data_IF_993459470425
#
_entry.id   IF_993459470425
#
_cell.length_a   1.000
_cell.length_b   1.000
_cell.length_c   1.000
_cell.angle_alpha   90.00
_cell.angle_beta   90.00
_cell.angle_gamma   90.00
#
_symmetry.space_group_name_H-M   'P 1'
#
loop_
_entity.id
_entity.type
_entity.pdbx_description
1 polymer ?
#
# COMPACT_ATOMS: atom_id res chain seq x y z
N UNK A 1 -21.09 -2.47 7.94
CA UNK A 1 -19.43 -3.00 6.89
C UNK A 1 -18.77 -2.48 7.88
N UNK A 2 -17.19 -3.20 7.33
CA UNK A 2 -16.66 -3.21 8.29
C UNK A 2 -15.04 -2.85 7.15
N UNK A 3 -15.09 -2.33 6.29
CA UNK A 3 -13.95 -2.30 5.30
C UNK A 3 -12.61 -2.35 5.71
N UNK A 4 -12.50 -1.29 6.62
CA UNK A 4 -11.27 -0.58 7.10
C UNK A 4 -10.62 -1.97 8.38
N UNK A 5 -11.27 -2.52 9.19
CA UNK A 5 -10.44 -3.49 9.85
C UNK A 5 -10.58 -4.75 8.99
N UNK A 6 -11.05 -5.22 7.78
CA UNK A 6 -11.33 -6.04 6.83
C UNK A 6 -9.72 -5.57 6.51
N UNK A 7 -9.27 -4.73 5.84
CA UNK A 7 -7.93 -3.97 5.21
C UNK A 7 -7.26 -4.56 6.22
N UNK A 8 -6.92 -4.16 7.23
CA UNK A 8 -5.97 -4.22 8.68
C UNK A 8 -5.62 -5.77 9.34
N UNK A 9 -6.73 -6.55 8.95
CA UNK A 9 -6.22 -8.13 8.75
C UNK A 9 -6.12 -8.53 7.98
N UNK A 10 -6.36 -8.31 6.87
CA UNK A 10 -6.00 -8.76 5.17
C UNK A 10 -4.56 -8.38 5.32
N UNK A 11 -3.88 -6.96 5.49
CA UNK A 11 -2.40 -6.87 5.76
C UNK A 11 -1.89 -7.50 6.97
N UNK A 12 -2.41 -7.72 7.67
CA UNK A 12 -1.80 -8.50 9.14
C UNK A 12 -1.56 -10.17 8.31
N UNK A 13 -2.57 -10.56 7.85
CA UNK A 13 -2.91 -11.95 7.07
C UNK A 13 -1.27 -12.40 6.00
N UNK A 14 -0.63 -10.87 5.48
CA UNK A 14 -0.39 -10.65 3.94
C UNK A 14 1.15 -10.63 4.88
N UNK A 15 1.40 -10.12 6.00
CA UNK A 15 2.77 -9.98 6.51
C UNK A 15 3.40 -11.05 7.62
N UNK A 16 2.09 -11.57 8.09
CA UNK A 16 2.41 -12.09 8.90
C UNK A 16 1.56 -13.57 8.86
N UNK A 17 1.27 -14.49 8.04
CA UNK A 17 0.61 -15.95 8.20
C UNK A 17 0.87 -16.51 9.69
N UNK A 18 1.91 -16.62 9.60
CA UNK A 18 2.75 -17.88 10.53
C UNK A 18 1.85 -17.36 12.39
N UNK A 19 1.41 -16.35 12.25
CA UNK A 19 0.74 -15.66 13.19
C UNK A 19 -0.66 -15.58 13.45
N UNK A 20 -1.11 -15.02 12.40
CA UNK A 20 -2.75 -14.75 12.30
C UNK A 20 -3.35 -15.64 11.46
N UNK A 21 -2.81 -16.49 10.23
CA UNK A 21 -3.40 -17.69 9.91
C UNK A 21 -3.19 -18.91 10.03
N UNK A 22 -1.95 -19.42 10.22
CA UNK A 22 -1.98 -20.67 10.18
C UNK A 22 -2.08 -21.38 11.29
N UNK A 23 -2.24 -20.53 12.85
CA UNK A 23 -2.18 -21.37 13.94
C UNK A 23 -3.91 -21.64 14.14
N UNK A 24 -4.66 -21.27 13.05
CA UNK A 24 -6.54 -21.03 13.13
C UNK A 24 -6.65 -22.64 12.21
N UNK A 25 -7.50 -23.47 12.89
CA UNK A 25 -8.15 -24.66 12.69
C UNK A 25 -8.72 -24.12 11.30
N UNK A 26 -9.28 -25.20 10.42
CA UNK A 26 -9.68 -25.05 8.94
C UNK A 26 -10.94 -24.65 9.11
N UNK A 27 -11.92 -24.51 10.16
CA UNK A 27 -13.35 -23.94 10.13
C UNK A 27 -12.99 -22.88 10.65
N UNK A 28 -12.34 -21.94 11.10
CA UNK A 28 -11.52 -20.83 11.55
C UNK A 28 -11.43 -19.81 10.30
N UNK A 29 -10.25 -20.39 9.60
CA UNK A 29 -9.92 -20.21 8.07
C UNK A 29 -11.23 -19.74 7.53
N UNK A 30 -12.19 -20.88 7.15
CA UNK A 30 -13.24 -20.66 6.35
C UNK A 30 -14.14 -20.10 6.81
N UNK A 31 -14.30 -19.70 8.03
CA UNK A 31 -15.21 -18.43 8.65
C UNK A 31 -14.32 -17.16 8.20
N UNK A 32 -13.46 -16.87 8.07
CA UNK A 32 -12.58 -15.54 8.54
C UNK A 32 -12.70 -15.54 7.06
N UNK A 33 -12.33 -16.08 6.06
CA UNK A 33 -12.58 -16.13 4.84
C UNK A 33 -13.70 -15.73 4.12
N UNK A 34 -14.81 -16.51 4.56
CA UNK A 34 -15.97 -16.16 4.33
C UNK A 34 -16.39 -14.30 4.71
N UNK A 35 -16.34 -14.18 5.60
CA UNK A 35 -16.00 -13.10 6.42
C UNK A 35 -15.04 -11.86 5.64
N UNK A 36 -13.86 -11.58 5.25
CA UNK A 36 -13.64 -11.15 4.86
C UNK A 36 -14.06 -10.86 2.97
N UNK A 37 -14.19 -12.57 2.27
CA UNK A 37 -14.88 -12.37 1.04
C UNK A 37 -16.37 -11.28 1.07
N UNK A 38 -16.91 -10.95 2.12
CA UNK A 38 -18.46 -10.41 2.65
C UNK A 38 -17.90 -9.00 1.61
N UNK A 39 -16.57 -7.98 1.41
CA UNK A 39 -15.73 -6.84 0.72
C UNK A 39 -16.11 -7.02 -0.73
N UNK A 40 -16.43 -8.31 -1.32
CA UNK A 40 -16.94 -8.45 -2.45
C UNK A 40 -18.25 -8.24 -2.69
N UNK A 41 -18.98 -7.86 -1.78
CA UNK A 41 -20.82 -7.98 -1.98
C UNK A 41 -21.10 -6.89 -1.93
N UNK A 42 -20.33 -5.96 -1.60
CA UNK A 42 -21.33 -4.87 -1.16
C UNK A 42 -20.25 -3.54 -1.63
N UNK A 43 -21.17 -2.31 -1.99
CA UNK A 43 -21.03 -0.97 -2.68
C UNK A 43 -19.46 -0.72 -1.84
N UNK A 44 -18.87 -0.39 -2.21
CA UNK A 44 -17.36 0.20 -1.76
C UNK A 44 -17.57 1.81 -2.24
N UNK A 45 -17.32 2.85 -1.35
CA UNK A 45 -17.14 3.58 -1.48
C UNK A 45 -16.09 4.52 -2.74
N UNK A 46 -16.55 5.23 -3.62
CA UNK A 46 -15.23 5.40 -4.87
C UNK A 46 -14.18 6.57 -4.61
N UNK A 47 -13.33 5.83 -3.38
CA UNK A 47 -12.28 6.80 -3.00
C UNK A 47 -10.96 5.50 -2.48
N UNK A 48 -10.30 6.07 -1.74
CA UNK A 48 -9.12 5.35 -1.67
C UNK A 48 -9.38 3.57 -0.78
N UNK A 49 -10.60 4.12 -0.57
CA UNK A 49 -11.25 2.56 0.75
C UNK A 49 -11.64 1.48 -0.72
N UNK A 50 -11.27 1.52 -1.97
CA UNK A 50 -10.90 0.41 -3.18
C UNK A 50 -9.32 -0.46 -2.78
N UNK A 51 -8.84 0.26 -1.98
CA UNK A 51 -7.63 -0.36 -1.47
C UNK A 51 -8.04 -1.66 -0.45
N UNK A 52 -8.85 -1.22 0.14
CA UNK A 52 -9.42 -2.40 1.37
C UNK A 52 -10.10 -3.46 0.63
N UNK A 53 -10.75 -3.55 -0.50
CA UNK A 53 -10.84 -4.72 -1.25
C UNK A 53 -9.43 -5.66 -1.78
N UNK A 54 -8.68 -4.53 -2.11
CA UNK A 54 -7.65 -4.95 -3.19
C UNK A 54 -6.76 -6.29 -2.07
N UNK A 55 -6.61 -5.10 -0.94
CA UNK A 55 -5.93 -5.88 0.07
C UNK A 55 -6.40 -7.29 0.51
N UNK A 56 -7.73 -6.90 0.78
CA UNK A 56 -8.57 -8.60 0.93
C UNK A 56 -8.26 -9.38 0.02
N UNK A 57 -8.56 -8.79 -1.21
CA UNK A 57 -8.40 -10.09 -2.00
C UNK A 57 -6.81 -10.58 -2.34
N UNK A 58 -6.34 -10.02 -2.08
CA UNK A 58 -4.85 -10.21 -2.99
C UNK A 58 -4.05 -11.63 -1.33
N UNK A 59 -4.86 -11.15 -0.05
CA UNK A 59 -5.06 -11.81 1.37
C UNK A 59 -5.50 -13.33 0.79
N UNK A 60 -6.46 -13.04 0.57
CA UNK A 60 -7.04 -14.45 0.18
C UNK A 60 -6.72 -15.63 -0.59
N UNK A 61 -6.22 -14.47 -1.80
CA UNK A 61 -4.77 -15.16 -2.96
C UNK A 61 -3.77 -16.33 -2.11
N UNK A 62 -3.21 -14.64 -1.59
CA UNK A 62 -1.78 -16.00 -0.75
C UNK A 62 -2.14 -17.12 0.11
N UNK A 63 -3.21 -16.97 0.91
CA UNK A 63 -3.85 -18.56 1.78
C UNK A 63 -4.62 -19.25 0.81
N UNK A 64 -4.78 -19.21 -0.22
CA UNK A 64 -5.54 -20.32 -1.35
C UNK A 64 -6.76 -20.36 -1.23
N UNK A 65 -7.40 -19.34 -0.80
CA UNK A 65 -9.11 -19.25 -0.93
C UNK A 65 -9.38 -18.24 -1.79
N UNK A 66 -10.99 -19.08 -2.10
CA UNK A 66 -11.72 -17.85 -3.12
C UNK A 66 -11.48 -16.45 -3.12
N UNK A 67 -11.62 -15.42 -4.09
CA UNK A 67 -11.62 -14.13 -4.14
C UNK A 67 -11.79 -13.92 -5.65
N UNK A 68 -12.16 -12.56 -5.47
CA UNK A 68 -12.95 -12.01 -6.96
C UNK A 68 -11.86 -11.47 -7.64
N UNK A 69 -11.44 -12.23 -8.54
CA UNK A 69 -10.66 -11.06 -10.01
C UNK A 69 -10.95 -10.13 -10.27
N UNK A 70 -12.36 -10.20 -11.08
CA UNK A 70 -13.04 -9.22 -11.09
C UNK A 70 -13.03 -7.78 -10.38
N UNK A 71 -13.53 -7.79 -9.46
CA UNK A 71 -13.28 -7.10 -8.02
C UNK A 71 -12.09 -5.96 -7.98
N UNK A 72 -11.13 -7.28 -8.09
CA UNK A 72 -9.58 -6.96 -7.94
C UNK A 72 -9.42 -6.28 -9.20
N UNK A 73 -9.42 -6.66 -10.02
CA UNK A 73 -9.48 -5.71 -11.39
C UNK A 73 -9.95 -4.37 -11.26
N UNK A 74 -11.53 -4.47 -11.11
CA UNK A 74 -11.94 -2.92 -11.24
C UNK A 74 -11.92 -1.94 -10.15
N UNK A 75 -11.26 -2.68 -8.38
CA UNK A 75 -10.92 -1.53 -8.08
C UNK A 75 -9.69 -0.96 -8.58
N UNK A 76 -8.23 -2.15 -8.88
CA UNK A 76 -7.37 -1.15 -9.62
C UNK A 76 -7.61 -0.02 -10.75
N UNK A 77 -8.70 -0.81 -11.43
CA UNK A 77 -8.69 0.36 -12.41
C UNK A 77 -9.45 1.54 -11.89
N UNK A 78 -10.12 1.85 -10.89
CA UNK A 78 -10.99 2.77 -10.27
C UNK A 78 -9.77 3.78 -9.75
N UNK A 79 -8.28 3.09 -8.94
CA UNK A 79 -7.35 3.47 -8.47
C UNK A 79 -6.34 4.48 -9.33
N UNK A 80 -6.00 3.57 -10.37
CA UNK A 80 -5.49 3.76 -11.60
C UNK A 80 -6.50 5.27 -12.32
N UNK A 81 -7.60 5.30 -11.98
CA UNK A 81 -8.40 6.62 -13.09
C UNK A 81 -7.94 7.73 -11.65
N UNK A 82 -7.97 7.47 -10.93
CA UNK A 82 -7.37 8.77 -10.02
C UNK A 82 -5.94 9.40 -10.23
N UNK A 83 -5.27 9.05 -10.79
CA UNK A 83 -3.79 9.37 -11.08
C UNK A 83 -3.83 10.77 -11.69
N UNK A 84 -3.05 11.65 -11.31
CA UNK A 84 -3.65 13.32 -11.50
C UNK A 84 -2.14 13.68 -12.71
N UNK A 85 -0.99 12.66 -12.55
CA UNK A 85 0.30 12.98 -12.63
C UNK A 85 1.29 13.54 -11.41
N UNK A 86 2.70 13.60 -11.72
CA UNK A 86 3.78 13.48 -11.06
C UNK A 86 3.40 13.22 -9.86
N UNK A 87 3.31 11.83 -9.49
CA UNK A 87 3.21 10.90 -8.35
C UNK A 87 1.60 11.00 -7.67
N UNK A 88 0.89 12.37 -8.35
CA UNK A 88 -0.34 12.77 -7.65
C UNK A 88 -1.40 11.70 -7.81
N UNK A 89 -2.30 11.67 -6.66
CA UNK A 89 -3.60 11.06 -7.10
C UNK A 89 -4.70 11.91 -6.19
N UNK A 90 -5.78 12.05 -6.80
CA UNK A 90 -6.88 12.23 -6.41
C UNK A 90 -7.97 11.20 -5.65
N UNK A 91 -8.29 11.62 -4.48
CA UNK A 91 -8.91 10.81 -3.72
C UNK A 91 -10.73 11.01 -3.39
N UNK A 92 -11.43 10.72 -4.67
CA UNK A 92 -12.63 10.22 -5.09
C UNK A 92 -13.07 11.76 -5.63
N UNK A 93 -14.18 11.93 -6.14
CA UNK A 93 -14.60 12.96 -7.09
C UNK A 93 -13.93 14.17 -7.06
N UNK A 94 -14.50 14.60 -5.48
CA UNK A 94 -14.17 16.21 -4.85
C UNK A 94 -12.73 16.14 -3.60
N UNK A 95 -12.01 15.24 -3.85
CA UNK A 95 -11.18 14.76 -3.47
C UNK A 95 -9.48 15.81 -3.45
N UNK A 96 -8.98 15.97 -2.19
CA UNK A 96 -7.70 16.93 -2.19
C UNK A 96 -6.52 16.19 -2.58
N UNK A 97 -5.54 17.13 -2.66
CA UNK A 97 -4.42 16.65 -2.48
C UNK A 97 -3.38 16.72 -1.38
N UNK A 98 -4.25 15.99 -0.18
CA UNK A 98 -3.52 16.36 1.15
C UNK A 98 -2.79 14.59 1.55
N UNK A 99 -2.77 14.26 2.89
CA UNK A 99 -1.78 13.32 3.06
C UNK A 99 -2.41 12.09 3.20
N UNK A 100 -3.62 11.71 2.51
CA UNK A 100 -4.48 10.67 2.31
C UNK A 100 -3.68 10.03 1.32
N UNK A 101 -3.26 11.31 -0.26
CA UNK A 101 -2.16 10.33 -0.91
C UNK A 101 -0.94 9.29 -0.32
N UNK A 102 -0.73 10.45 0.31
CA UNK A 102 0.51 9.31 1.17
C UNK A 102 0.30 7.92 1.69
N UNK A 103 -0.65 7.98 2.54
CA UNK A 103 -0.76 6.57 3.40
C UNK A 103 -2.09 5.88 2.85
N UNK A 104 -2.59 6.31 1.80
CA UNK A 104 -3.87 5.69 1.34
C UNK A 104 -4.13 5.47 0.06
N UNK A 105 -3.19 6.10 -1.27
CA UNK A 105 -2.75 5.29 -2.23
C UNK A 105 -1.28 5.00 -2.04
N UNK A 106 -0.29 5.48 -1.98
CA UNK A 106 0.97 5.10 -2.46
C UNK A 106 1.79 4.21 -1.23
N UNK A 107 1.31 4.43 -0.09
CA UNK A 107 1.34 3.52 0.99
C UNK A 107 0.72 1.74 0.37
N UNK A 108 -0.51 1.84 0.28
CA UNK A 108 -1.82 0.56 0.02
C UNK A 108 -0.80 0.22 -1.39
N UNK A 109 -0.54 0.68 -2.46
CA UNK A 109 0.11 0.89 -3.95
C UNK A 109 1.57 -0.22 -3.68
N UNK A 110 2.39 0.08 -2.97
CA UNK A 110 3.73 -0.31 -2.28
C UNK A 110 3.22 -1.96 -1.61
N UNK A 111 2.24 -1.88 -0.60
CA UNK A 111 1.82 -3.20 -0.10
C UNK A 111 1.49 -4.22 -0.89
N UNK A 112 0.49 -3.91 -2.16
CA UNK A 112 0.60 -4.28 -4.21
C UNK A 112 1.49 -4.78 -3.96
N UNK A 113 2.50 -3.86 -4.63
CA UNK A 113 4.40 -4.44 -5.02
C UNK A 113 4.66 -5.24 -4.53
N UNK A 114 4.31 -5.68 -3.40
CA UNK A 114 5.46 -6.46 -2.29
C UNK A 114 4.99 -7.71 -2.61
N UNK A 115 3.31 -8.20 -2.55
CA UNK A 115 3.10 -9.17 -2.48
C UNK A 115 2.44 -9.44 -3.98
N UNK A 116 2.33 -9.06 -5.23
CA UNK A 116 1.94 -9.00 -6.38
C UNK A 116 3.15 -8.82 -7.56
N UNK A 117 4.36 -8.51 -7.10
CA UNK A 117 5.13 -8.58 -8.18
C UNK A 117 5.85 -9.37 -9.27
N UNK A 118 5.64 -10.54 -8.99
CA UNK A 118 5.56 -12.01 -9.51
C UNK A 118 4.54 -12.33 -10.60
N UNK A 119 2.85 -11.66 -10.51
CA UNK A 119 1.82 -11.77 -10.25
C UNK A 119 1.37 -10.55 -11.75
N UNK A 120 1.96 -9.15 -11.48
CA UNK A 120 1.32 -8.20 -12.04
C UNK A 120 2.85 -7.46 -11.79
N UNK A 121 3.87 -7.23 -12.61
CA UNK A 121 5.17 -6.53 -12.73
C UNK A 121 4.89 -5.28 -13.57
N UNK A 122 4.38 -5.69 -14.40
CA UNK A 122 3.75 -3.85 -15.29
C UNK A 122 3.33 -2.93 -13.92
N UNK A 123 2.36 -3.31 -13.40
CA UNK A 123 1.89 -2.35 -12.51
C UNK A 123 2.84 -2.08 -11.22
N UNK A 124 3.44 -2.66 -10.82
CA UNK A 124 4.05 -2.51 -9.38
C UNK A 124 5.17 -2.01 -10.18
N UNK A 125 5.83 -1.88 -11.25
CA UNK A 125 7.06 -1.09 -11.65
C UNK A 125 6.33 0.38 -11.80
N UNK A 126 5.13 0.37 -12.55
CA UNK A 126 3.95 1.87 -12.55
C UNK A 126 4.02 2.48 -11.12
N UNK A 127 3.49 1.90 -10.03
CA UNK A 127 3.14 1.94 -8.95
C UNK A 127 4.60 2.74 -8.16
N UNK A 128 5.70 2.06 -7.95
CA UNK A 128 6.86 2.03 -8.13
C UNK A 128 7.47 3.72 -8.29
N UNK A 129 7.30 3.84 -9.62
CA UNK A 129 7.78 5.34 -10.35
C UNK A 129 6.95 6.20 -9.60
N UNK A 130 5.74 6.11 -9.51
CA UNK A 130 5.14 7.39 -9.41
C UNK A 130 5.41 7.51 -7.49
N UNK A 131 5.48 6.30 -7.12
CA UNK A 131 6.23 6.73 -5.34
C UNK A 131 7.47 7.37 -5.52
N UNK A 132 8.32 7.47 -6.24
CA UNK A 132 9.29 8.38 -6.15
C UNK A 132 8.91 9.82 -6.89
N UNK A 133 8.09 9.46 -7.72
CA UNK A 133 7.93 10.74 -8.44
C UNK A 133 6.82 11.67 -6.56
N UNK A 134 6.48 11.02 -6.19
CA UNK A 134 5.41 11.79 -5.14
C UNK A 134 6.93 11.98 -3.96
N UNK A 135 7.57 10.82 -3.90
CA UNK A 135 8.53 11.10 -2.36
C UNK A 135 9.17 12.52 -3.13
N UNK A 136 9.66 12.78 -4.33
CA UNK A 136 10.48 14.18 -4.43
C UNK A 136 9.70 15.16 -4.47
N UNK A 137 8.46 15.18 -3.94
CA UNK A 137 7.66 16.52 -4.04
C UNK A 137 7.26 16.57 -2.43
N UNK A 138 6.71 15.65 -2.03
CA UNK A 138 6.41 15.34 -1.05
C UNK A 138 6.90 15.16 0.19
N UNK A 139 8.43 15.22 0.25
CA UNK A 139 9.66 15.74 1.47
C UNK A 139 9.26 16.98 2.08
N UNK A 140 9.10 18.24 0.81
CA UNK A 140 8.54 19.57 1.21
C UNK A 140 7.82 19.68 2.11
N UNK A 141 6.96 18.97 2.23
CA UNK A 141 5.57 19.03 3.36
C UNK A 141 6.41 18.86 4.76
N UNK A 142 7.52 18.73 4.54
CA UNK A 142 8.23 18.66 6.39
C UNK A 142 9.39 19.63 6.41
N UNK A 143 9.37 20.28 7.32
CA UNK A 143 10.50 21.51 7.92
C UNK A 143 11.64 20.99 8.13
N UNK A 144 12.64 21.54 7.91
CA UNK A 144 13.78 20.90 8.91
C UNK A 144 14.31 19.95 10.19
N UNK A 145 13.14 20.94 11.16
CA UNK A 145 12.61 19.89 12.51
C UNK A 145 12.01 19.01 12.29
N UNK A 146 11.68 18.23 11.15
CA UNK A 146 10.46 17.32 11.42
C UNK A 146 8.79 17.69 11.12
N UNK A 147 8.94 18.74 11.58
CA UNK A 147 7.50 19.15 11.41
C UNK A 147 6.69 19.00 10.29
N UNK A 148 5.44 18.56 10.05
CA UNK A 148 4.24 18.63 9.10
C UNK A 148 4.08 19.46 8.58
N UNK A 149 3.67 20.05 7.56
CA UNK A 149 2.80 20.97 6.55
C UNK A 149 1.52 20.59 7.35
N UNK A 150 0.97 21.67 8.63
CA UNK A 150 -0.67 21.70 8.68
C UNK A 150 -1.67 22.21 7.70
N UNK A 151 -1.78 21.38 6.86
CA UNK A 151 -2.40 21.44 5.82
C UNK A 151 -3.23 19.64 5.69
N UNK A 152 -4.88 20.27 4.77
CA UNK A 152 -6.12 18.99 4.60
C UNK A 152 -6.39 18.99 6.33
N UNK A 153 -6.94 17.50 5.97
CA UNK A 153 -7.89 16.40 6.77
C UNK A 153 -6.95 15.79 8.08
N UNK A 154 -7.23 15.30 8.37
CA UNK A 154 -6.65 14.30 9.64
C UNK A 154 -5.60 14.23 10.12
N UNK A 155 -5.13 15.88 10.21
CA UNK A 155 -3.79 16.09 10.62
C UNK A 155 -3.34 15.29 12.32
N UNK A 156 -3.99 14.81 12.87
CA UNK A 156 -3.65 14.16 14.37
C UNK A 156 -3.11 12.75 13.71
N UNK A 157 -3.58 12.27 12.63
CA UNK A 157 -2.68 10.53 12.06
C UNK A 157 -1.17 10.79 11.71
N UNK A 158 -0.37 11.23 13.04
CA UNK A 158 1.06 11.57 13.03
C UNK A 158 1.84 10.28 11.88
N UNK A 159 1.57 9.17 12.42
CA UNK A 159 2.00 8.38 12.26
C UNK A 159 1.65 7.84 10.76
N UNK A 160 0.39 7.86 10.05
CA UNK A 160 0.26 7.88 9.16
C UNK A 160 0.21 8.86 7.76
N UNK A 161 0.83 9.91 8.49
CA UNK A 161 1.71 11.09 7.41
C UNK A 161 2.89 10.69 7.02
N UNK A 162 3.54 10.11 7.89
CA UNK A 162 4.86 9.37 7.27
C UNK A 162 5.28 8.21 7.44
N UNK A 163 4.25 6.92 7.10
CA UNK A 163 4.04 5.67 7.22
C UNK A 163 4.32 5.23 5.62
N UNK A 164 4.06 6.39 4.28
CA UNK A 164 4.41 6.01 3.19
C UNK A 164 6.26 5.81 2.52
N UNK A 165 7.00 6.45 4.00
CA UNK A 165 8.67 6.61 3.54
C UNK A 165 9.27 5.24 4.34
N UNK A 166 8.32 4.82 5.36
CA UNK A 166 8.69 3.42 5.98
C UNK A 166 8.01 2.52 5.03
N UNK A 167 7.11 2.40 4.10
CA UNK A 167 6.82 1.57 2.90
C UNK A 167 7.73 1.51 2.00
N UNK A 168 8.18 3.06 1.69
CA UNK A 168 9.44 2.94 0.54
C UNK A 168 10.63 2.31 1.02
N UNK A 169 11.16 2.58 2.15
CA UNK A 169 12.53 2.26 3.08
C UNK A 169 12.08 0.22 3.34
N UNK A 170 10.91 -0.26 3.14
CA UNK A 170 10.81 -1.87 2.91
C UNK A 170 10.57 -2.12 2.18
N UNK A 171 10.22 -1.53 0.90
CA UNK A 171 10.35 -1.98 -0.39
C UNK A 171 11.78 -1.60 -1.26
N UNK A 172 12.45 -1.04 -0.26
CA UNK A 172 13.80 -1.01 -0.91
C UNK A 172 13.88 0.05 -2.29
N UNK A 173 12.79 1.19 -2.50
CA UNK A 173 12.75 1.81 -3.25
C UNK A 173 13.88 3.06 -2.91
N UNK A 174 15.32 2.77 -3.17
CA UNK A 174 16.35 3.78 -3.12
C UNK A 174 16.21 4.32 -4.29
N UNK A 175 16.99 5.58 -4.19
CA UNK A 175 16.82 6.71 -5.12
C UNK A 175 18.22 6.12 -5.80
N UNK A 176 18.21 5.49 -7.00
CA UNK A 176 19.14 4.94 -7.93
C UNK A 176 20.19 5.78 -8.36
N UNK A 177 20.19 7.04 -7.84
CA UNK A 177 20.98 8.00 -8.23
C UNK A 177 22.34 8.56 -7.73
N UNK A 178 22.31 7.39 -6.96
CA UNK A 178 23.97 6.99 -5.98
C UNK A 178 24.13 5.52 -6.35
N UNK A 179 24.46 4.90 -7.75
CA UNK A 179 25.39 4.25 -8.23
C UNK A 179 26.60 4.99 -7.22
N UNK A 180 27.34 4.24 -6.26
CA UNK A 180 28.34 3.42 -6.20
C UNK A 180 28.58 2.50 -5.39
N UNK A 181 28.93 0.90 -5.62
CA UNK A 181 29.12 0.68 -4.46
C UNK A 181 30.50 0.76 -3.93
N UNK A 182 30.04 1.26 -2.35
CA UNK A 182 31.38 1.33 -1.41
C UNK A 182 32.38 0.11 -1.60
N UNK A 183 33.19 0.32 -2.27
CA UNK A 183 34.41 -0.67 -2.37
C UNK A 183 35.29 -0.78 -0.88
N UNK A 184 34.76 -1.31 0.49
CA UNK A 184 35.40 -1.21 1.42
C UNK A 184 36.50 -2.18 0.94
N UNK A 185 37.48 -1.42 0.77
CA UNK A 185 38.74 -2.34 0.31
C UNK A 185 39.87 -2.95 1.47
N UNK A 186 39.38 -4.15 1.63
CA UNK A 186 40.39 -4.95 2.27
C UNK A 186 42.25 -4.52 2.45
N UNK A 187 41.99 -3.58 3.40
CA UNK A 187 43.92 -3.40 3.54
C UNK A 187 44.56 -4.08 4.13
N UNK A 188 44.81 -4.91 3.26
CA UNK A 188 46.08 -6.41 3.90
C UNK A 188 47.58 -5.00 4.43
N UNK A 189 47.78 -4.95 5.40
CA UNK A 189 48.55 -4.75 6.12
C UNK A 189 50.04 -5.86 5.93
N UNK A 190 50.89 -5.70 5.76
CA UNK A 190 52.24 -6.33 5.86
C UNK A 190 53.07 -5.78 6.83
#
# INVERSE_FOLDING_TARGET
>A
QRFVEMAAIAYGILMTPQKLWDPLSAKEKTNLAKWLDGINHYACPPCNWMFFGVLVNIALKSVGFPYSEQVLSDYLDYIESCYLGGGWYLDGQNGEKDYYISFAFHYYSLIYCRFMRENDPDRCALYEERAKLFAADFINWFAEDGSALAYGRSLTYRFAQVSFFSMCAACELEDRRKGDPCSCGNGEQK
#
